data_IF_632743905262
#
_entry.id   IF_632743905262
#
_cell.length_a   1.000
_cell.length_b   1.000
_cell.length_c   1.000
_cell.angle_alpha   90.00
_cell.angle_beta   90.00
_cell.angle_gamma   90.00
#
_symmetry.space_group_name_H-M   'P 1'
#
loop_
_entity.id
_entity.type
_entity.pdbx_description
1 polymer ?
#
# COMPACT_ATOMS: atom_id res chain seq x y z
N UNK A 1 26.19 -24.39 9.74
CA UNK A 1 24.93 -25.23 9.02
C UNK A 1 24.36 -24.00 8.30
N UNK A 2 24.94 -23.10 7.25
CA UNK A 2 24.60 -21.54 6.65
C UNK A 2 23.69 -21.95 6.30
N UNK A 3 22.42 -21.22 6.93
CA UNK A 3 20.87 -20.78 6.17
C UNK A 3 21.38 -20.03 4.79
N UNK A 4 21.05 -20.79 3.60
CA UNK A 4 20.73 -20.59 2.43
C UNK A 4 19.85 -18.86 2.26
N UNK A 5 20.17 -17.55 2.67
CA UNK A 5 19.30 -16.47 2.82
C UNK A 5 19.20 -16.13 1.04
N UNK A 6 18.58 -16.48 0.42
CA UNK A 6 17.48 -16.38 -0.81
C UNK A 6 17.30 -15.22 -0.78
N UNK A 7 18.32 -14.38 -1.48
CA UNK A 7 17.43 -12.59 -0.97
C UNK A 7 16.38 -11.99 -1.52
N UNK A 8 15.14 -13.29 -1.98
CA UNK A 8 13.98 -13.10 -2.48
C UNK A 8 13.12 -13.12 -1.22
N UNK A 9 13.41 -14.19 -0.73
CA UNK A 9 12.99 -14.67 1.25
C UNK A 9 12.96 -13.17 1.94
N UNK A 10 14.36 -12.82 1.88
CA UNK A 10 14.18 -11.51 2.56
C UNK A 10 13.22 -10.70 2.83
N UNK A 11 12.72 -10.02 0.99
CA UNK A 11 11.95 -8.99 1.00
C UNK A 11 10.60 -9.48 1.35
N UNK A 12 10.26 -10.76 1.22
CA UNK A 12 8.97 -11.57 1.62
C UNK A 12 8.93 -10.82 3.61
N UNK A 13 9.52 -11.47 3.80
CA UNK A 13 9.54 -11.25 5.15
C UNK A 13 9.85 -9.67 5.71
N UNK A 14 10.22 -8.79 5.33
CA UNK A 14 10.31 -7.30 5.42
C UNK A 14 8.84 -6.96 5.15
N UNK A 15 8.31 -7.50 3.96
CA UNK A 15 6.92 -6.78 3.70
C UNK A 15 6.25 -6.93 4.59
N UNK A 16 6.29 -8.69 5.01
CA UNK A 16 4.74 -9.27 6.24
C UNK A 16 5.04 -8.33 7.24
N UNK A 17 6.33 -7.88 8.04
CA UNK A 17 6.58 -7.36 8.75
C UNK A 17 5.38 -6.10 8.66
N UNK A 18 6.18 -5.24 7.99
CA UNK A 18 5.65 -3.85 7.73
C UNK A 18 3.72 -4.21 7.64
N UNK A 19 3.34 -5.01 6.08
CA UNK A 19 1.92 -4.76 6.43
C UNK A 19 1.31 -5.37 7.66
N UNK A 20 1.60 -6.13 8.84
CA UNK A 20 1.53 -6.45 9.85
C UNK A 20 1.62 -5.12 11.10
N UNK A 21 2.20 -4.07 10.86
CA UNK A 21 2.22 -3.16 11.22
C UNK A 21 1.39 -2.33 10.79
N UNK A 22 0.74 -1.99 9.60
CA UNK A 22 -0.22 -1.54 8.85
C UNK A 22 -1.34 -1.51 9.69
N UNK A 23 -1.47 -2.91 9.84
CA UNK A 23 -3.12 -3.85 9.98
C UNK A 23 -3.35 -3.49 10.89
N UNK A 24 -2.54 -3.24 12.25
CA UNK A 24 -2.78 -3.68 13.57
C UNK A 24 -2.68 -1.95 14.14
N UNK A 25 -2.26 -0.83 13.35
CA UNK A 25 -2.10 0.44 13.10
C UNK A 25 -0.80 0.64 14.04
N UNK A 26 0.19 0.09 14.29
CA UNK A 26 1.24 0.00 15.30
C UNK A 26 2.36 0.99 13.92
N UNK A 27 1.57 0.94 13.01
CA UNK A 27 2.34 2.15 11.65
C UNK A 27 1.67 3.25 12.10
N UNK A 28 2.31 4.19 12.24
CA UNK A 28 1.98 6.05 13.04
C UNK A 28 2.29 6.33 11.29
N UNK A 29 1.39 7.69 11.30
CA UNK A 29 1.41 8.72 10.47
C UNK A 29 2.32 9.76 11.31
N UNK A 30 2.24 10.76 10.47
CA UNK A 30 3.48 11.50 11.04
C UNK A 30 3.36 12.32 12.40
N UNK A 31 1.96 12.46 12.60
CA UNK A 31 1.20 12.96 14.04
C UNK A 31 1.16 12.13 15.05
N UNK A 32 1.43 10.50 14.41
CA UNK A 32 1.32 9.49 16.00
C UNK A 32 -0.17 9.00 15.49
N UNK A 33 -0.89 9.33 14.77
CA UNK A 33 -1.97 9.04 14.64
C UNK A 33 -2.25 7.27 13.53
N UNK A 34 -2.90 6.39 13.39
CA UNK A 34 -2.59 5.10 12.91
C UNK A 34 -2.79 5.51 11.52
N UNK A 35 -2.52 4.55 10.17
CA UNK A 35 -2.61 4.70 9.23
C UNK A 35 -4.05 3.75 8.33
N UNK A 36 -5.10 5.36 7.73
CA UNK A 36 -6.55 4.90 7.38
C UNK A 36 -6.77 4.98 6.15
N UNK A 37 -5.70 5.21 5.44
CA UNK A 37 -5.56 5.07 3.82
C UNK A 37 -4.40 4.47 3.14
N UNK A 38 -4.20 3.74 2.43
CA UNK A 38 -2.73 3.51 1.39
C UNK A 38 -3.20 3.64 -0.42
N UNK A 39 -2.24 4.21 -0.90
CA UNK A 39 -2.15 4.83 -2.26
C UNK A 39 -0.69 4.47 -2.78
N UNK A 40 -1.54 3.36 -3.82
CA UNK A 40 -0.48 2.75 -4.37
C UNK A 40 -0.62 3.86 -5.78
N UNK A 41 0.74 4.08 -6.11
CA UNK A 41 1.36 5.04 -7.52
C UNK A 41 2.21 4.12 -7.94
N UNK A 42 1.62 3.69 -9.20
CA UNK A 42 2.42 3.29 -10.51
C UNK A 42 1.52 3.32 -11.66
N UNK A 43 2.16 3.02 -12.96
CA UNK A 43 1.47 2.74 -14.00
C UNK A 43 1.88 1.08 -14.75
N UNK A 44 0.65 0.79 -15.12
CA UNK A 44 0.88 -0.67 -16.42
C UNK A 44 0.81 -1.60 -14.90
N UNK A 45 1.91 -2.43 -15.21
CA UNK A 45 2.11 -3.69 -14.44
C UNK A 45 2.34 -3.70 -12.63
N UNK A 46 2.49 -2.30 -12.40
CA UNK A 46 2.65 -1.80 -11.20
C UNK A 46 1.20 -1.30 -10.47
N UNK A 47 0.22 -1.02 -11.03
CA UNK A 47 -0.90 -0.72 -10.75
C UNK A 47 -2.18 -1.86 -11.52
N UNK A 48 -2.36 -2.53 -12.53
CA UNK A 48 -3.06 -3.36 -12.75
C UNK A 48 -3.39 -4.14 -11.78
N UNK A 49 -1.66 -5.18 -11.91
CA UNK A 49 -1.83 -6.16 -11.05
C UNK A 49 -2.06 -6.11 -9.48
N UNK A 50 -1.92 -4.92 -9.21
CA UNK A 50 -2.28 -4.81 -7.59
C UNK A 50 -3.79 -4.77 -7.45
N UNK A 51 -4.13 -3.87 -8.18
CA UNK A 51 -5.54 -3.22 -8.34
C UNK A 51 -6.29 -4.65 -8.51
N UNK A 52 -6.12 -5.21 -9.71
CA UNK A 52 -6.98 -6.64 -10.13
C UNK A 52 -7.28 -7.56 -8.42
N UNK A 53 -6.20 -8.14 -7.96
CA UNK A 53 -5.64 -8.77 -6.72
C UNK A 53 -6.73 -8.27 -5.63
N UNK A 54 -6.91 -6.87 -5.72
CA UNK A 54 -7.36 -6.03 -4.34
C UNK A 54 -8.86 -6.34 -4.75
N UNK A 55 -9.27 -6.20 -5.72
CA UNK A 55 -10.88 -6.17 -6.39
C UNK A 55 -11.28 -7.61 -6.14
N UNK A 56 -10.52 -8.57 -7.11
CA UNK A 56 -10.85 -10.06 -6.97
C UNK A 56 -11.27 -10.86 -5.21
N UNK A 57 -10.17 -10.26 -4.54
CA UNK A 57 -10.09 -10.63 -2.88
C UNK A 57 -10.61 -9.87 -1.94
N UNK A 58 -11.55 -8.74 -2.63
CA UNK A 58 -12.46 -8.21 -1.70
C UNK A 58 -13.33 -8.81 -0.71
N UNK A 59 -14.01 -9.99 -0.75
CA UNK A 59 -14.53 -10.39 0.04
C UNK A 59 -14.07 -11.33 0.81
N UNK A 60 -12.56 -11.63 0.94
CA UNK A 60 -12.06 -11.74 2.31
C UNK A 60 -11.33 -10.60 2.79
N UNK A 61 -11.67 -9.62 2.43
CA UNK A 61 -10.70 -8.31 3.54
C UNK A 61 -11.07 -8.26 4.53
N UNK A 62 -10.56 -8.75 5.57
CA UNK A 62 -10.93 -8.93 7.26
C UNK A 62 -10.92 -7.07 7.67
N UNK A 63 -11.40 -5.76 6.95
CA UNK A 63 -10.91 -4.53 7.40
C UNK A 63 -9.79 -4.54 7.41
N UNK A 64 -8.86 -3.23 7.64
CA UNK A 64 -7.97 -2.16 6.83
C UNK A 64 -8.11 -1.06 6.48
N UNK A 65 -6.93 -0.18 6.28
CA UNK A 65 -6.75 0.58 5.22
C UNK A 65 -7.82 0.66 3.99
N UNK A 66 -8.48 2.02 4.03
CA UNK A 66 -8.65 2.18 2.46
C UNK A 66 -7.65 1.86 1.39
N UNK A 67 -7.80 1.29 0.41
CA UNK A 67 -6.97 0.87 -0.68
C UNK A 67 -7.00 2.14 -1.91
N UNK A 68 -5.89 2.99 -2.22
CA UNK A 68 -6.77 3.99 -3.48
C UNK A 68 -5.22 3.72 -4.64
N UNK A 69 -5.83 3.40 -5.72
CA UNK A 69 -5.12 2.89 -6.93
C UNK A 69 -4.55 4.62 -7.70
N UNK A 70 -3.57 4.89 -8.00
CA UNK A 70 -3.26 6.19 -9.03
C UNK A 70 -2.17 6.04 -9.93
N UNK A 71 -3.02 5.53 -11.22
CA UNK A 71 -2.09 5.19 -12.27
C UNK A 71 -1.67 6.30 -13.81
N UNK A 72 -2.53 7.34 -13.45
CA UNK A 72 -2.41 8.32 -14.24
C UNK A 72 -1.03 9.47 -14.17
N UNK A 73 -0.32 10.46 -14.75
CA UNK A 73 0.14 11.69 -14.75
C UNK A 73 -0.74 12.50 -14.61
N UNK A 74 -2.36 12.57 -15.33
CA UNK A 74 -2.89 13.59 -15.40
C UNK A 74 -3.62 14.21 -13.83
N UNK A 75 -2.71 15.27 -13.34
CA UNK A 75 -2.96 15.74 -12.20
C UNK A 75 -4.70 15.88 -11.82
N UNK A 76 -5.53 15.78 -12.67
CA UNK A 76 -6.84 15.30 -12.25
C UNK A 76 -7.13 14.46 -11.28
N UNK A 77 -6.71 13.33 -11.59
CA UNK A 77 -7.01 12.06 -10.64
C UNK A 77 -6.38 11.93 -9.76
N UNK A 78 -4.70 12.85 -9.79
CA UNK A 78 -4.12 13.01 -8.54
C UNK A 78 -5.02 13.65 -7.61
N UNK A 79 -5.51 14.99 -7.69
CA UNK A 79 -6.34 16.31 -7.41
C UNK A 79 -7.49 15.56 -6.69
N UNK A 80 -7.75 14.84 -7.46
CA UNK A 80 -9.34 14.10 -6.83
C UNK A 80 -9.19 13.24 -5.65
N UNK A 81 -7.60 12.48 -5.76
CA UNK A 81 -7.72 11.42 -4.76
C UNK A 81 -7.17 11.96 -3.75
N UNK A 82 -6.15 13.00 -3.63
CA UNK A 82 -5.71 13.87 -2.55
C UNK A 82 -7.01 14.13 -1.80
N UNK A 83 -7.81 15.31 -2.24
CA UNK A 83 -9.05 15.75 -1.74
C UNK A 83 -9.38 15.19 -1.15
N UNK A 84 -9.26 13.71 -1.15
CA UNK A 84 -10.42 12.96 -0.16
C UNK A 84 -9.73 12.00 0.99
N UNK A 85 -8.22 12.08 1.06
CA UNK A 85 -7.49 12.05 1.89
C UNK A 85 -6.95 12.81 3.05
N UNK A 86 -6.63 11.99 3.96
CA UNK A 86 -6.30 13.13 5.37
C UNK A 86 -4.74 13.06 5.47
N UNK A 87 -4.03 13.99 5.28
CA UNK A 87 -2.09 13.69 5.35
C UNK A 87 -2.12 13.35 6.57
N UNK A 88 -2.68 13.15 7.36
CA UNK A 88 -1.76 12.30 8.83
C UNK A 88 -2.30 11.26 9.21
N UNK A 89 -2.83 10.52 8.28
CA UNK A 89 -3.50 9.45 8.12
C UNK A 89 -3.28 8.51 6.90
N UNK A 90 -2.55 8.89 6.28
CA UNK A 90 -2.43 8.61 4.58
C UNK A 90 -0.82 7.62 4.36
N UNK A 91 -0.66 6.78 3.92
CA UNK A 91 0.70 5.77 3.63
C UNK A 91 0.62 5.77 1.95
N UNK A 92 1.82 6.26 1.33
CA UNK A 92 1.71 6.43 -0.45
C UNK A 92 2.81 5.03 -0.26
N UNK A 93 2.82 4.41 -1.51
CA UNK A 93 3.43 3.47 -1.97
C UNK A 93 4.11 3.97 -3.25
N UNK A 94 4.74 3.87 -3.45
CA UNK A 94 5.41 4.34 -5.06
C UNK A 94 5.93 3.12 -5.79
N UNK A 95 5.35 2.54 -6.65
CA UNK A 95 5.41 0.89 -7.44
C UNK A 95 5.65 1.55 -8.55
N UNK A 96 7.31 1.37 -9.16
CA UNK A 96 7.98 1.49 -10.66
C UNK A 96 9.19 0.34 -10.49
N UNK A 97 8.83 -0.29 -11.65
CA UNK A 97 10.22 -1.46 -12.33
C UNK A 97 11.39 -0.28 -12.65
#
# INVERSE_FOLDING_TARGET
>A
MKSLEFPSISILRHSSKRHSKVRSGDWKGYTGKAITDVVNIGIGGSDLGPLMVTEALKPYSKGGPRVWFVSNIDGTHMAKTLAALNPETVLFIIASK
#
